data_IF_910664929694
#
_entry.id   IF_910664929694
#
_cell.length_a   1.000
_cell.length_b   1.000
_cell.length_c   1.000
_cell.angle_alpha   90.00
_cell.angle_beta   90.00
_cell.angle_gamma   90.00
#
_symmetry.space_group_name_H-M   'P 1'
#
loop_
_entity.id
_entity.type
_entity.pdbx_description
1 polymer ?
#
# COMPACT_ATOMS: atom_id res chain seq x y z
N UNK A 1 -1.41 -9.38 -15.62
CA UNK A 1 -0.22 -9.50 -14.77
C UNK A 1 0.10 -8.50 -13.75
N UNK A 2 0.03 -7.52 -14.58
CA UNK A 2 0.41 -6.04 -13.08
C UNK A 2 -0.26 -6.53 -11.76
N UNK A 3 -1.81 -6.76 -12.36
CA UNK A 3 -2.81 -6.70 -10.84
C UNK A 3 -2.61 -8.64 -10.05
N UNK A 4 -1.31 -9.45 -10.55
CA UNK A 4 -0.98 -10.43 -9.98
C UNK A 4 0.21 -10.27 -9.22
N UNK A 5 1.15 -9.54 -9.88
CA UNK A 5 2.03 -9.07 -8.94
C UNK A 5 2.15 -8.28 -8.07
N UNK A 6 1.07 -7.03 -8.38
CA UNK A 6 0.40 -5.76 -6.79
C UNK A 6 -0.44 -6.91 -5.86
N UNK A 7 -0.88 -8.72 -6.41
CA UNK A 7 -1.52 -8.49 -5.16
C UNK A 7 -0.82 -9.57 -4.86
N UNK A 8 0.39 -10.19 -5.12
CA UNK A 8 1.22 -11.18 -4.52
C UNK A 8 1.94 -10.35 -3.57
N UNK A 9 2.52 -8.91 -3.87
CA UNK A 9 3.46 -7.78 -3.49
C UNK A 9 2.52 -8.15 -2.17
N UNK A 10 1.48 -7.88 -2.15
CA UNK A 10 0.40 -7.18 -0.65
C UNK A 10 0.44 -8.40 0.06
N UNK A 11 -0.24 -9.53 -0.43
CA UNK A 11 0.16 -10.80 0.43
C UNK A 11 1.41 -11.05 0.81
N UNK A 12 1.91 -10.69 0.60
CA UNK A 12 3.92 -11.30 1.21
C UNK A 12 4.24 -10.21 1.89
N UNK A 13 3.78 -8.89 2.01
CA UNK A 13 3.82 -7.76 3.29
C UNK A 13 2.92 -7.61 4.22
N UNK A 14 1.75 -8.59 4.09
CA UNK A 14 0.72 -9.56 5.09
C UNK A 14 1.82 -10.18 5.91
N UNK A 15 2.20 -11.55 5.18
CA UNK A 15 3.25 -12.68 6.03
C UNK A 15 4.28 -11.72 6.85
N UNK A 16 4.64 -10.91 5.89
CA UNK A 16 6.36 -10.43 6.65
C UNK A 16 5.84 -9.52 7.99
N UNK A 17 4.96 -8.61 7.50
CA UNK A 17 5.09 -7.72 9.05
C UNK A 17 4.32 -8.51 9.72
N UNK A 18 3.25 -9.10 9.70
CA UNK A 18 2.55 -10.09 10.86
C UNK A 18 3.69 -10.76 11.72
N UNK A 19 4.59 -12.03 10.69
CA UNK A 19 5.78 -12.28 11.51
C UNK A 19 6.30 -11.58 12.36
N UNK A 20 7.19 -10.13 11.55
CA UNK A 20 7.81 -9.11 11.85
C UNK A 20 7.59 -9.14 14.06
N UNK A 21 5.90 -8.83 13.85
CA UNK A 21 5.36 -8.54 14.89
C UNK A 21 5.12 -9.74 15.64
N UNK A 22 4.86 -10.86 14.92
CA UNK A 22 4.89 -12.60 16.23
C UNK A 22 6.63 -12.64 16.78
N UNK A 23 7.26 -12.74 15.27
CA UNK A 23 8.61 -13.16 16.13
C UNK A 23 9.42 -11.95 17.16
N UNK A 24 8.68 -10.45 17.00
CA UNK A 24 9.10 -9.26 17.93
C UNK A 24 8.93 -9.61 19.01
N UNK A 25 7.15 -10.18 19.39
CA UNK A 25 7.02 -10.40 20.67
C UNK A 25 7.96 -11.28 21.31
N UNK A 26 8.45 -12.23 20.55
CA UNK A 26 9.04 -13.50 20.83
C UNK A 26 10.45 -13.12 21.38
N UNK A 27 10.96 -12.11 20.68
CA UNK A 27 12.23 -11.67 21.27
C UNK A 27 12.16 -11.20 22.37
N UNK A 28 11.24 -10.00 22.57
CA UNK A 28 10.42 -9.28 23.83
C UNK A 28 10.39 -10.26 25.00
N UNK A 29 9.82 -11.10 24.89
CA UNK A 29 10.06 -12.42 25.68
C UNK A 29 11.43 -12.80 26.22
N UNK A 30 12.57 -13.30 24.86
CA UNK A 30 13.36 -13.43 25.13
C UNK A 30 14.44 -12.70 25.99
N UNK A 31 14.47 -11.13 25.94
CA UNK A 31 14.70 -10.04 27.10
C UNK A 31 14.21 -10.37 28.49
N UNK A 32 13.55 -10.52 28.80
CA UNK A 32 12.39 -10.60 29.78
C UNK A 32 13.14 -11.91 30.26
N UNK A 33 12.85 -12.76 30.08
CA UNK A 33 12.79 -14.44 29.98
C UNK A 33 14.40 -14.73 29.67
N UNK A 34 15.65 -14.42 30.13
CA UNK A 34 16.73 -15.49 29.44
C UNK A 34 16.59 -16.77 29.68
N UNK A 35 15.92 -17.52 30.14
CA UNK A 35 15.85 -19.23 29.84
C UNK A 35 15.09 -19.23 28.71
N UNK A 36 14.12 -18.67 28.26
CA UNK A 36 13.38 -18.58 27.21
C UNK A 36 13.91 -19.36 25.85
N UNK A 37 13.75 -20.88 25.87
CA UNK A 37 14.16 -21.08 24.52
C UNK A 37 13.30 -21.20 23.43
N UNK A 38 13.71 -20.03 22.58
CA UNK A 38 13.15 -19.59 20.86
C UNK A 38 12.93 -20.47 20.13
N UNK A 39 11.90 -20.99 20.28
CA UNK A 39 11.55 -21.34 19.22
C UNK A 39 10.89 -21.53 17.92
N UNK A 40 11.22 -21.76 16.51
CA UNK A 40 10.31 -21.20 15.36
C UNK A 40 8.80 -21.28 15.33
N UNK A 41 8.15 -22.57 15.52
CA UNK A 41 7.06 -22.28 15.45
C UNK A 41 6.35 -21.52 16.97
N UNK A 42 6.42 -21.49 17.97
CA UNK A 42 6.64 -20.17 18.81
C UNK A 42 5.77 -19.02 17.94
N UNK A 43 7.07 -18.22 17.25
CA UNK A 43 6.88 -17.25 16.67
C UNK A 43 5.68 -17.40 15.26
N UNK A 44 5.96 -18.73 14.69
CA UNK A 44 4.38 -18.94 13.93
C UNK A 44 3.28 -18.76 14.23
N UNK A 45 3.38 -19.07 15.93
CA UNK A 45 1.69 -19.57 16.44
C UNK A 45 1.34 -17.55 16.97
N UNK A 46 2.74 -17.12 17.65
CA UNK A 46 2.19 -15.44 17.83
C UNK A 46 2.16 -14.51 16.80
N UNK A 47 2.22 -15.15 15.31
CA UNK A 47 2.30 -14.34 14.43
C UNK A 47 0.83 -14.63 13.65
N UNK A 48 0.24 -15.63 14.49
CA UNK A 48 -1.26 -15.83 13.80
C UNK A 48 -2.06 -15.26 15.02
N UNK A 49 -1.79 -15.32 16.35
CA UNK A 49 -2.73 -14.31 17.30
C UNK A 49 -2.30 -12.72 16.87
N UNK A 50 -1.39 -12.38 16.14
CA UNK A 50 -1.46 -10.94 15.68
C UNK A 50 -2.34 -10.64 13.90
N UNK A 51 -3.06 -11.99 13.28
CA UNK A 51 -2.99 -12.12 12.23
C UNK A 51 -4.61 -12.29 12.73
N UNK A 52 -5.16 -12.64 13.77
CA UNK A 52 -6.59 -12.80 14.32
C UNK A 52 -6.69 -11.21 14.56
N UNK A 53 -5.60 -10.63 15.70
CA UNK A 53 -5.74 -9.44 15.84
C UNK A 53 -6.11 -8.07 14.62
N UNK A 54 -5.35 -8.38 12.90
CA UNK A 54 -5.79 -7.74 12.14
C UNK A 54 -6.85 -8.14 11.59
N UNK A 55 -7.43 -9.62 11.49
CA UNK A 55 -9.12 -9.85 11.11
C UNK A 55 -9.68 -8.91 11.98
N UNK A 56 -9.91 -9.22 13.39
CA UNK A 56 -10.79 -8.40 14.07
C UNK A 56 -10.70 -7.21 13.68
N UNK A 57 -9.86 -6.39 14.09
CA UNK A 57 -10.19 -4.94 13.61
C UNK A 57 -10.56 -4.50 12.49
N UNK A 58 -10.11 -5.41 11.38
CA UNK A 58 -10.53 -5.08 9.82
C UNK A 58 -11.98 -5.31 9.57
N UNK A 59 -12.65 -6.60 9.81
CA UNK A 59 -13.74 -7.34 9.78
C UNK A 59 -14.72 -7.16 10.80
N UNK A 60 -14.65 -7.24 11.65
CA UNK A 60 -15.70 -7.20 13.10
C UNK A 60 -15.98 -5.59 13.52
N UNK A 61 -14.80 -4.82 13.42
CA UNK A 61 -15.04 -3.11 13.90
C UNK A 61 -14.16 -2.14 13.64
N UNK A 62 -14.55 -2.41 11.68
CA UNK A 62 -13.71 -1.30 10.58
C UNK A 62 -14.16 -0.32 10.96
N UNK A 63 -15.39 0.66 11.75
CA UNK A 63 -15.54 1.63 12.02
C UNK A 63 -14.79 2.51 13.04
N UNK A 64 -14.00 1.69 13.54
CA UNK A 64 -12.77 2.24 14.69
C UNK A 64 -11.51 2.73 14.02
N UNK A 65 -11.66 1.64 12.87
CA UNK A 65 -10.33 1.78 11.75
C UNK A 65 -9.48 3.61 11.36
N UNK A 66 -10.52 4.51 11.03
CA UNK A 66 -9.74 5.90 11.27
C UNK A 66 -9.37 6.59 11.89
N UNK A 67 -10.11 6.08 13.55
CA UNK A 67 -9.73 7.12 14.59
C UNK A 67 -8.15 6.09 14.96
N UNK A 68 -8.21 4.83 14.88
CA UNK A 68 -7.14 4.21 15.26
C UNK A 68 -5.82 4.76 14.44
N UNK A 69 -6.16 4.92 13.27
CA UNK A 69 -4.91 5.42 12.57
C UNK A 69 -4.34 6.25 12.91
N UNK A 70 -5.34 7.51 12.98
CA UNK A 70 -5.13 8.84 13.69
C UNK A 70 -4.39 8.89 15.10
N UNK A 71 -4.70 7.88 16.43
CA UNK A 71 -3.66 7.73 17.38
C UNK A 71 -2.46 7.21 17.13
N UNK A 72 -2.45 6.19 16.17
CA UNK A 72 -1.37 5.59 15.86
C UNK A 72 -0.43 6.64 14.65
N UNK A 73 -0.78 7.87 14.40
CA UNK A 73 0.07 8.77 13.98
C UNK A 73 0.62 9.53 14.98
N UNK A 74 -0.29 9.97 16.20
CA UNK A 74 0.39 10.86 17.28
C UNK A 74 1.11 9.93 17.92
N UNK A 75 1.09 8.70 18.33
CA UNK A 75 2.22 7.31 19.22
C UNK A 75 2.89 7.45 18.24
N UNK A 76 2.94 7.12 17.16
CA UNK A 76 4.26 7.42 15.98
C UNK A 76 5.41 8.00 16.77
N UNK A 77 4.58 9.53 16.08
CA UNK A 77 5.65 10.50 16.09
C UNK A 77 5.82 10.91 17.63
N UNK A 78 5.24 10.59 18.65
CA UNK A 78 5.63 10.32 20.21
C UNK A 78 6.47 9.40 20.60
N UNK A 79 6.12 8.45 20.02
CA UNK A 79 7.46 7.19 20.44
C UNK A 79 8.56 7.54 19.67
N UNK A 80 8.90 8.15 18.58
CA UNK A 80 9.99 8.26 17.73
C UNK A 80 10.48 9.09 18.80
N UNK A 81 10.19 10.01 18.82
CA UNK A 81 10.61 11.38 19.71
C UNK A 81 11.18 10.81 21.28
N UNK A 82 10.36 9.67 21.85
CA UNK A 82 10.75 9.22 23.05
C UNK A 82 12.34 8.52 22.97
N UNK A 83 11.78 7.13 22.12
CA UNK A 83 12.94 6.32 21.62
C UNK A 83 14.19 7.17 21.18
N UNK A 84 14.13 8.09 19.84
CA UNK A 84 15.17 8.66 19.65
C UNK A 84 16.29 9.60 21.01
N UNK A 85 15.45 10.48 22.07
CA UNK A 85 16.28 11.10 22.86
C UNK A 85 16.23 9.97 23.87
N UNK A 86 15.78 9.32 24.20
CA UNK A 86 16.32 7.89 25.16
C UNK A 86 17.63 7.18 24.95
N UNK A 87 17.59 6.81 23.91
CA UNK A 87 19.27 6.64 23.01
C UNK A 87 20.07 7.64 22.94
N UNK A 88 19.96 8.41 23.03
CA UNK A 88 21.30 9.78 23.09
C UNK A 88 21.37 10.45 24.08
N UNK A 89 20.92 10.08 25.62
CA UNK A 89 21.27 10.42 26.46
C UNK A 89 21.20 9.59 27.50
N UNK A 90 20.65 8.36 27.35
CA UNK A 90 21.10 6.93 28.32
C UNK A 90 22.75 6.05 27.46
N UNK A 91 22.79 6.60 25.84
CA UNK A 91 24.00 5.47 26.17
C UNK A 91 25.11 6.21 26.35
N UNK A 92 25.96 4.82 26.69
CA UNK A 92 26.83 5.73 27.65
C UNK A 92 27.83 5.90 27.51
N UNK A 93 28.72 5.65 26.46
CA UNK A 93 29.42 6.16 25.19
C UNK A 93 28.78 5.84 23.89
N UNK A 94 28.59 6.98 22.94
CA UNK A 94 28.38 7.07 21.60
C UNK A 94 29.46 6.96 20.62
N UNK A 95 29.27 5.88 19.34
CA UNK A 95 30.51 5.99 18.61
C UNK A 95 30.78 7.08 18.28
N UNK A 96 32.47 6.63 17.80
CA UNK A 96 33.03 8.13 16.72
C UNK A 96 32.33 7.89 15.37
N UNK A 97 32.26 9.65 14.96
CA UNK A 97 31.95 9.92 13.70
C UNK A 97 32.45 8.90 12.58
N UNK A 98 33.94 8.72 12.76
CA UNK A 98 34.89 7.62 12.12
C UNK A 98 33.67 6.71 11.97
N UNK A 99 33.45 5.92 13.02
CA UNK A 99 32.59 4.48 13.17
C UNK A 99 31.51 4.82 12.34
N UNK A 100 30.97 5.57 12.39
CA UNK A 100 29.45 6.14 11.58
C UNK A 100 29.55 6.16 10.27
N UNK A 101 30.09 7.14 10.19
CA UNK A 101 30.71 7.94 8.75
C UNK A 101 31.65 7.19 7.62
N UNK A 102 32.53 6.85 8.26
CA UNK A 102 33.71 6.30 7.23
C UNK A 102 33.95 4.56 7.43
N UNK A 103 33.34 3.91 8.26
CA UNK A 103 33.28 2.29 8.49
C UNK A 103 32.33 1.76 7.80
N UNK A 104 32.84 1.28 6.92
CA UNK A 104 32.35 -0.07 5.89
C UNK A 104 32.33 -1.10 6.54
N UNK A 105 31.51 -2.10 6.38
CA UNK A 105 31.37 -3.37 6.67
C UNK A 105 30.94 -4.34 5.26
N UNK A 106 31.43 -5.51 5.38
CA UNK A 106 31.25 -6.25 4.04
C UNK A 106 30.51 -7.89 4.81
N UNK A 107 30.07 -8.28 5.64
CA UNK A 107 29.29 -9.36 6.07
C UNK A 107 29.03 -10.18 5.29
N UNK A 108 28.23 -9.99 4.22
CA UNK A 108 28.15 -10.88 3.01
C UNK A 108 29.12 -11.72 2.14
N UNK A 109 30.70 -10.90 2.44
CA UNK A 109 31.92 -11.93 2.20
C UNK A 109 31.80 -11.67 0.24
N UNK A 110 30.98 -10.49 -0.15
CA UNK A 110 31.10 -9.95 -1.31
C UNK A 110 32.86 -9.89 -2.12
N UNK A 111 32.96 -9.79 -3.32
CA UNK A 111 34.51 -9.60 -3.51
C UNK A 111 34.69 -8.18 -3.96
N UNK A 112 33.84 -6.97 -3.65
CA UNK A 112 33.68 -5.74 -3.70
C UNK A 112 33.45 -4.86 -2.95
N UNK A 113 33.35 -4.32 -2.33
CA UNK A 113 32.34 -3.41 -1.36
C UNK A 113 31.10 -2.70 -2.12
N UNK A 114 31.49 -2.32 -3.01
CA UNK A 114 30.91 -1.67 -4.37
C UNK A 114 29.12 -2.54 -4.79
N UNK A 115 29.63 -3.90 -4.58
CA UNK A 115 28.65 -5.13 -4.25
C UNK A 115 28.09 -5.22 -3.19
N UNK A 116 28.65 -5.12 -2.13
CA UNK A 116 27.99 -4.71 -0.53
C UNK A 116 27.14 -3.85 -0.44
N UNK A 117 27.61 -2.72 -0.69
CA UNK A 117 26.43 -1.97 -0.61
C UNK A 117 25.08 -2.24 -1.89
N UNK A 118 25.25 -2.46 -2.82
CA UNK A 118 24.29 -2.81 -3.85
C UNK A 118 23.37 -3.81 -2.98
N UNK A 119 23.56 -4.98 -2.45
CA UNK A 119 23.38 -6.14 -1.86
C UNK A 119 22.53 -5.76 -0.74
N UNK A 120 23.23 -4.76 -0.06
CA UNK A 120 22.66 -4.08 1.25
C UNK A 120 21.55 -3.06 1.40
N UNK A 121 21.71 -2.37 -0.08
CA UNK A 121 20.59 -1.55 -0.04
C UNK A 121 19.41 -1.62 -0.06
N UNK A 122 19.03 -2.81 0.11
CA UNK A 122 17.37 -3.64 -0.45
C UNK A 122 16.90 -3.04 1.35
N UNK A 123 17.65 -3.25 2.26
CA UNK A 123 16.74 -3.12 3.57
C UNK A 123 16.31 -1.67 3.72
N UNK A 124 17.01 -0.63 3.01
CA UNK A 124 16.66 0.75 3.17
C UNK A 124 15.37 0.77 2.16
N UNK A 125 15.50 -0.13 0.35
CA UNK A 125 14.07 -0.09 -0.23
C UNK A 125 13.32 -0.98 0.58
N UNK A 126 13.23 -1.72 1.39
CA UNK A 126 11.91 -2.17 2.07
C UNK A 126 11.41 -1.41 2.97
N UNK A 127 11.78 -0.41 3.66
CA UNK A 127 11.45 0.65 4.51
C UNK A 127 10.67 1.46 3.63
N UNK A 128 10.75 2.07 2.49
CA UNK A 128 9.82 2.61 1.47
C UNK A 128 8.75 1.92 0.41
N UNK A 129 8.68 0.52 0.74
CA UNK A 129 7.70 -0.36 -0.28
C UNK A 129 5.96 0.24 0.36
N UNK A 130 5.43 -0.03 -0.43
CA UNK A 130 3.92 0.25 -0.08
C UNK A 130 3.55 1.54 -0.08
N UNK A 131 4.01 2.76 -0.58
CA UNK A 131 3.83 3.75 -0.68
C UNK A 131 2.64 4.02 -1.35
N UNK A 132 2.01 3.25 -2.06
CA UNK A 132 0.49 3.12 -3.11
C UNK A 132 -0.63 2.63 -2.31
N UNK A 133 -0.28 2.42 -1.10
CA UNK A 133 -1.41 1.72 -0.39
C UNK A 133 -2.74 2.67 -0.33
N UNK A 134 -2.25 4.29 -0.48
CA UNK A 134 -3.18 5.31 -0.34
C UNK A 134 -4.07 5.36 -1.89
N UNK A 135 -3.50 4.55 -2.58
CA UNK A 135 -4.15 4.26 -4.15
C UNK A 135 -5.23 3.61 -4.13
N UNK A 136 -5.00 2.09 -3.33
CA UNK A 136 -6.13 1.27 -3.32
C UNK A 136 -6.85 1.55 -2.39
N UNK A 137 -7.04 2.92 -1.33
CA UNK A 137 -8.32 3.69 -0.83
C UNK A 137 -8.77 4.65 -1.88
N UNK A 138 -8.25 5.23 -3.04
CA UNK A 138 -8.79 5.76 -3.98
C UNK A 138 -10.53 6.05 -4.26
N UNK A 139 -10.82 5.07 -4.12
CA UNK A 139 -12.81 5.08 -3.71
C UNK A 139 -13.04 5.35 -2.80
N UNK A 140 -12.47 5.32 -1.61
CA UNK A 140 -12.46 5.89 0.16
C UNK A 140 -12.62 7.52 0.00
N UNK A 141 -11.03 7.99 -0.56
CA UNK A 141 -10.89 9.51 -0.26
C UNK A 141 -11.92 10.73 -1.47
N UNK A 142 -12.13 11.62 -0.57
CA UNK A 142 -12.82 12.54 -1.43
C UNK A 142 -11.31 13.68 -1.95
N UNK A 143 -11.74 14.03 -3.03
CA UNK A 143 -10.98 14.13 -4.63
C UNK A 143 -9.14 14.09 -4.56
N UNK A 144 -9.33 12.57 -4.30
CA UNK A 144 -8.04 11.19 -4.61
C UNK A 144 -7.68 11.85 -5.48
N UNK A 145 -7.42 12.46 -6.16
CA UNK A 145 -6.48 12.79 -7.85
C UNK A 145 -5.64 13.94 -7.17
N UNK A 146 -5.63 14.99 -5.87
CA UNK A 146 -4.92 15.95 -5.56
C UNK A 146 -4.68 15.41 -4.13
N UNK A 147 -5.67 14.52 -3.47
CA UNK A 147 -4.93 13.83 -2.06
C UNK A 147 -4.15 13.26 -2.20
N UNK A 148 -4.31 11.85 -2.70
CA UNK A 148 -3.40 10.79 -2.85
C UNK A 148 -1.86 11.38 -3.33
N UNK A 149 -1.62 11.93 -4.03
CA UNK A 149 -0.29 12.54 -4.64
C UNK A 149 0.48 12.98 -3.35
N UNK A 150 0.11 14.01 -3.16
CA UNK A 150 0.04 14.96 -1.31
C UNK A 150 0.16 13.79 -0.41
N UNK A 151 -0.63 12.96 -0.32
CA UNK A 151 -0.36 11.98 1.15
C UNK A 151 0.86 11.31 0.37
N UNK A 152 1.41 10.55 -0.14
CA UNK A 152 1.99 9.80 -0.80
C UNK A 152 3.81 10.58 -0.63
N UNK A 153 3.55 11.93 -1.05
CA UNK A 153 4.70 12.76 -1.16
C UNK A 153 4.93 12.94 0.51
N UNK A 154 3.78 13.80 1.45
CA UNK A 154 4.13 13.96 2.46
C UNK A 154 4.56 12.78 3.43
N UNK A 155 3.79 11.39 3.26
CA UNK A 155 4.44 10.25 4.07
C UNK A 155 5.75 9.95 3.59
N UNK A 156 6.30 10.00 2.48
CA UNK A 156 7.55 10.07 1.91
C UNK A 156 8.89 10.73 2.64
N UNK A 157 8.70 12.12 2.87
CA UNK A 157 9.11 12.95 3.42
C UNK A 157 9.29 13.33 4.95
N UNK A 158 8.02 12.49 5.64
CA UNK A 158 8.40 12.72 6.89
C UNK A 158 8.87 11.82 7.65
N UNK A 159 8.48 10.02 7.11
CA UNK A 159 8.89 8.98 7.08
C UNK A 159 10.56 8.58 6.78
N UNK A 160 10.80 9.62 5.71
CA UNK A 160 12.02 9.40 5.21
C UNK A 160 12.99 10.31 6.20
N UNK A 161 12.40 11.80 6.80
CA UNK A 161 13.57 12.28 7.67
C UNK A 161 13.46 11.81 9.11
N UNK A 162 12.19 11.31 9.51
CA UNK A 162 12.54 10.81 11.06
C UNK A 162 13.08 9.17 10.70
N UNK A 163 12.94 8.78 9.87
CA UNK A 163 14.09 7.36 9.70
C UNK A 163 15.73 7.55 9.54
N UNK A 164 15.72 8.51 8.78
CA UNK A 164 17.24 9.27 8.28
C UNK A 164 17.69 9.27 9.75
N UNK A 165 17.07 10.15 10.70
CA UNK A 165 17.49 10.35 12.04
C UNK A 165 17.82 9.59 12.93
N UNK A 166 16.49 8.55 12.86
CA UNK A 166 16.59 7.04 14.10
C UNK A 166 17.59 6.29 13.14
N UNK A 167 17.80 6.25 12.01
CA UNK A 167 19.08 5.43 11.74
C UNK A 167 20.49 6.22 11.75
N UNK A 168 20.48 7.34 11.94
CA UNK A 168 21.74 7.55 12.43
C UNK A 168 21.87 7.67 14.04
N UNK A 169 20.84 7.95 14.68
CA UNK A 169 20.74 7.46 15.89
C UNK A 169 21.31 6.46 16.46
N UNK A 170 20.71 4.86 15.80
CA UNK A 170 21.37 3.48 15.93
C UNK A 170 22.48 3.57 15.68
N UNK A 171 23.57 4.03 14.66
CA UNK A 171 24.60 3.79 14.35
C UNK A 171 25.57 4.81 15.74
N UNK A 172 25.21 5.18 16.30
CA UNK A 172 25.97 6.26 17.18
C UNK A 172 25.82 5.49 18.44
N UNK A 173 24.43 4.67 18.85
CA UNK A 173 24.03 3.75 19.81
C UNK A 173 24.96 2.36 19.83
N UNK A 174 24.95 1.88 18.54
CA UNK A 174 25.32 0.68 18.15
C UNK A 174 26.31 -0.14 18.94
N UNK A 175 27.36 0.54 19.75
CA UNK A 175 28.17 0.24 20.64
C UNK A 175 28.84 -1.23 20.08
N UNK A 176 29.42 -2.45 20.40
CA UNK A 176 30.09 -3.03 19.64
C UNK A 176 28.81 -4.38 19.01
N UNK A 177 29.31 -4.20 17.48
CA UNK A 177 28.57 -4.98 16.69
C UNK A 177 28.49 -6.60 16.74
N UNK A 178 29.37 -6.74 16.87
CA UNK A 178 29.40 -8.84 17.31
C UNK A 178 28.33 -8.60 18.12
N UNK A 179 28.65 -8.65 19.30
CA UNK A 179 27.21 -8.71 20.49
C UNK A 179 26.22 -8.32 19.84
N UNK A 180 26.09 -7.29 19.13
CA UNK A 180 24.59 -6.99 18.97
C UNK A 180 23.81 -8.00 17.47
N UNK A 181 24.58 -7.99 17.16
CA UNK A 181 24.34 -9.38 15.76
C UNK A 181 24.44 -10.82 16.16
N UNK A 182 24.64 -11.06 17.67
CA UNK A 182 25.14 -12.05 17.89
C UNK A 182 24.08 -12.50 18.98
N UNK A 183 22.78 -11.36 19.45
CA UNK A 183 21.85 -11.31 20.12
C UNK A 183 20.74 -12.35 20.30
N UNK A 184 20.59 -12.88 21.29
CA UNK A 184 19.43 -14.21 21.39
C UNK A 184 18.05 -13.67 20.91
N UNK A 185 17.73 -12.12 20.85
CA UNK A 185 16.28 -11.17 20.90
C UNK A 185 15.82 -11.38 19.70
N UNK A 186 16.53 -11.92 18.67
CA UNK A 186 16.53 -12.25 17.06
C UNK A 186 16.06 -10.92 16.48
N UNK A 187 15.94 -9.58 16.89
CA UNK A 187 16.49 -8.52 16.66
C UNK A 187 17.87 -7.19 17.36
N UNK A 188 18.19 -6.96 16.46
CA UNK A 188 19.60 -6.42 16.89
C UNK A 188 19.47 -5.15 17.40
N UNK A 189 18.22 -4.26 17.56
CA UNK A 189 17.96 -2.95 17.59
C UNK A 189 17.30 -3.23 19.38
N UNK A 190 16.52 -4.46 19.85
CA UNK A 190 16.29 -4.77 21.31
C UNK A 190 17.56 -4.96 21.66
N UNK A 191 18.80 -5.15 21.44
CA UNK A 191 20.04 -5.24 21.91
C UNK A 191 20.74 -3.86 22.15
N UNK A 192 20.69 -3.30 21.15
CA UNK A 192 20.38 -1.93 21.00
C UNK A 192 20.26 -0.91 22.25
N UNK A 193 18.74 -1.31 22.41
CA UNK A 193 17.78 -0.88 23.71
C UNK A 193 18.36 -1.09 24.61
N UNK A 194 18.54 -2.49 24.81
CA UNK A 194 19.13 -2.63 25.99
C UNK A 194 20.52 -2.11 26.77
N UNK A 195 21.66 -2.16 25.59
CA UNK A 195 22.86 -1.69 26.01
C UNK A 195 23.01 -0.19 26.02
N UNK A 196 22.05 0.57 25.06
CA UNK A 196 21.79 1.69 25.58
C UNK A 196 21.14 1.91 27.15
N UNK A 197 20.29 1.71 27.77
CA UNK A 197 19.54 1.98 28.96
C UNK A 197 19.87 1.46 29.93
N UNK A 198 20.90 0.49 29.54
CA UNK A 198 21.49 -0.67 30.95
C UNK A 198 20.29 -1.44 31.90
N UNK A 199 19.14 -1.52 31.65
CA UNK A 199 17.88 -2.07 32.27
C UNK A 199 17.04 -3.19 31.37
N UNK A 200 16.80 -4.41 31.67
CA UNK A 200 15.70 -4.61 30.48
C UNK A 200 13.79 -3.93 30.69
N UNK A 201 13.84 -3.50 31.94
CA UNK A 201 12.40 -2.41 32.25
C UNK A 201 12.46 -1.53 30.64
N UNK A 202 12.96 -0.51 30.88
CA UNK A 202 13.44 -0.17 29.75
C UNK A 202 13.24 -0.26 28.43
N UNK A 203 14.44 -1.51 28.06
CA UNK A 203 14.61 -2.05 26.78
C UNK A 203 13.40 -2.38 26.05
N UNK A 204 12.44 -3.27 27.01
CA UNK A 204 11.53 -3.98 26.88
C UNK A 204 10.12 -2.06 26.78
N UNK A 205 10.09 -1.53 27.43
CA UNK A 205 9.45 -0.34 26.65
C UNK A 205 9.40 -0.08 25.74
N UNK A 206 10.49 0.24 25.24
CA UNK A 206 10.96 0.56 24.00
C UNK A 206 10.53 0.16 22.81
N UNK A 207 10.86 -1.24 23.11
CA UNK A 207 10.46 -2.69 22.09
C UNK A 207 8.84 -2.57 21.99
N UNK A 208 8.35 -2.56 23.12
CA UNK A 208 7.14 -2.67 23.19
C UNK A 208 6.00 -1.46 22.37
N UNK A 209 6.60 -0.19 22.27
CA UNK A 209 6.45 1.07 21.42
C UNK A 209 6.46 0.36 20.23
N UNK A 210 7.66 -0.13 19.78
CA UNK A 210 7.96 -0.42 18.14
C UNK A 210 6.99 -1.37 17.48
N UNK A 211 6.94 -2.44 18.79
CA UNK A 211 5.96 -3.79 18.10
C UNK A 211 4.71 -3.28 18.16
N UNK A 212 4.24 -2.48 18.92
CA UNK A 212 2.80 -1.30 18.88
C UNK A 212 2.80 -0.93 17.16
N UNK A 213 3.45 -0.51 17.09
CA UNK A 213 3.83 0.35 15.66
C UNK A 213 3.50 -0.77 14.30
N UNK A 214 4.51 -1.96 14.85
CA UNK A 214 4.59 -2.90 13.81
C UNK A 214 2.90 -3.68 13.43
N UNK A 215 2.41 -3.42 14.87
CA UNK A 215 1.22 -4.14 14.66
C UNK A 215 -0.35 -3.57 14.37
N UNK A 216 0.14 -2.68 14.27
CA UNK A 216 -0.64 -1.17 13.71
C UNK A 216 -0.56 -1.16 12.24
N UNK A 217 0.57 -0.98 11.70
CA UNK A 217 1.20 -1.18 10.97
C UNK A 217 0.39 -1.95 9.67
N UNK A 218 0.51 -3.35 10.49
CA UNK A 218 -0.18 -5.20 9.63
C UNK A 218 -1.44 -4.78 9.75
N UNK A 219 -2.03 -3.71 10.50
CA UNK A 219 -3.07 -3.66 10.64
C UNK A 219 -3.44 -3.05 9.24
N UNK A 220 -2.89 -2.08 8.82
CA UNK A 220 -3.29 -1.54 7.73
C UNK A 220 -2.69 -2.12 6.55
N UNK A 221 -1.67 -2.62 6.16
CA UNK A 221 -1.36 -3.56 5.13
C UNK A 221 -2.33 -4.37 5.01
N UNK A 222 -2.78 -4.77 5.98
CA UNK A 222 -4.49 -5.48 5.52
C UNK A 222 -5.55 -5.04 5.13
N UNK A 223 -5.65 -4.17 5.43
CA UNK A 223 -6.65 -3.26 4.97
C UNK A 223 -6.35 -3.21 3.40
N UNK A 224 -5.39 -3.05 3.35
CA UNK A 224 -5.23 -2.28 1.57
C UNK A 224 -5.10 -3.97 0.98
N UNK A 225 -4.25 -4.67 1.39
CA UNK A 225 -3.98 -5.80 0.78
C UNK A 225 -5.92 -6.69 0.35
N UNK A 226 -7.02 -6.48 1.30
CA UNK A 226 -8.27 -6.66 0.93
C UNK A 226 -8.83 -5.61 0.20
N UNK A 227 -8.82 -4.45 -0.01
CA UNK A 227 -9.28 -3.13 -0.96
C UNK A 227 -8.49 -4.14 -1.94
N UNK A 228 -7.34 -3.83 -2.68
CA UNK A 228 -7.08 -4.38 -3.93
C UNK A 228 -7.10 -5.77 -4.05
N UNK A 229 -7.41 -6.71 -3.53
CA UNK A 229 -7.36 -7.96 -3.94
C UNK A 229 -8.97 -8.19 -4.51
N UNK A 230 -10.32 -7.14 -3.44
CA UNK A 230 -11.28 -7.43 -3.80
C UNK A 230 -11.78 -6.38 -5.13
N UNK A 231 -10.78 -5.22 -5.35
CA UNK A 231 -10.95 -4.20 -6.94
C UNK A 231 -10.96 -5.40 -7.93
N UNK A 232 -9.21 -6.00 -7.14
CA UNK A 232 -8.85 -7.18 -8.97
C UNK A 232 -9.81 -8.40 -8.95
N UNK A 233 -11.01 -8.75 -7.95
CA UNK A 233 -11.60 -9.78 -8.20
C UNK A 233 -12.68 -8.93 -8.95
N UNK A 234 -13.24 -7.90 -8.57
CA UNK A 234 -14.52 -7.51 -8.87
C UNK A 234 -14.49 -6.77 -10.49
N UNK A 235 -12.96 -7.15 -10.97
CA UNK A 235 -12.65 -6.83 -12.48
C UNK A 235 -12.61 -8.40 -12.83
N UNK A 236 -12.55 -9.40 -12.42
CA UNK A 236 -12.84 -10.85 -12.79
C UNK A 236 -11.14 -11.00 -13.29
N UNK A 237 -10.00 -10.48 -12.44
CA UNK A 237 -8.83 -10.63 -12.54
C UNK A 237 -8.23 -12.14 -11.62
N UNK A 238 -9.05 -12.50 -10.97
CA UNK A 238 -8.52 -13.83 -10.21
C UNK A 238 -9.51 -14.96 -10.00
N UNK A 239 -9.15 -16.40 -9.61
CA UNK A 239 -9.67 -17.08 -9.65
C UNK A 239 -10.68 -16.67 -8.18
N UNK A 240 -11.72 -17.32 -7.87
CA UNK A 240 -12.94 -17.28 -7.43
C UNK A 240 -13.48 -15.82 -7.37
N UNK A 241 -13.44 -14.97 -8.67
CA UNK A 241 -13.96 -13.38 -8.07
C UNK A 241 -15.64 -13.27 -7.59
N UNK A 242 -16.26 -14.16 -7.97
CA UNK A 242 -17.47 -14.22 -7.30
C UNK A 242 -17.77 -13.94 -5.84
N UNK A 243 -16.54 -14.60 -5.67
CA UNK A 243 -16.66 -14.93 -3.33
C UNK A 243 -15.74 -13.33 -3.08
N UNK A 244 -14.80 -13.63 -4.08
CA UNK A 244 -13.68 -12.39 -3.27
C UNK A 244 -14.31 -11.01 -3.70
N UNK A 245 -14.89 -10.80 -4.48
CA UNK A 245 -15.65 -9.38 -5.13
C UNK A 245 -16.97 -8.99 -4.19
N UNK A 246 -17.24 -9.68 -2.92
CA UNK A 246 -18.65 -9.83 -2.47
C UNK A 246 -18.18 -8.67 -1.07
N UNK A 247 -18.51 -7.58 -1.03
CA UNK A 247 -18.95 -6.98 0.27
C UNK A 247 -20.14 -6.88 1.65
N UNK A 248 -19.47 -6.79 2.63
CA UNK A 248 -20.29 -7.45 3.85
C UNK A 248 -21.66 -6.42 4.06
N UNK A 249 -22.71 -6.47 3.90
CA UNK A 249 -23.82 -6.17 4.36
C UNK A 249 -23.86 -5.11 5.51
N UNK A 250 -23.13 -5.61 6.36
CA UNK A 250 -23.39 -5.46 7.74
C UNK A 250 -21.94 -4.19 8.07
N UNK A 251 -20.96 -4.71 7.90
CA UNK A 251 -19.42 -3.80 7.88
C UNK A 251 -19.31 -2.77 6.73
N UNK A 252 -19.63 -2.84 5.71
CA UNK A 252 -19.32 -2.64 4.05
C UNK A 252 -17.61 -2.54 3.95
N UNK A 253 -17.31 -3.98 3.99
CA UNK A 253 -15.81 -4.43 4.07
C UNK A 253 -15.80 -5.30 3.16
N UNK A 254 -14.97 -5.62 2.25
CA UNK A 254 -14.74 -7.28 1.82
C UNK A 254 -14.42 -8.18 2.29
N UNK A 255 -15.32 -9.09 3.19
CA UNK A 255 -14.33 -9.88 4.20
C UNK A 255 -13.99 -10.73 3.76
N UNK A 256 -14.39 -11.31 2.67
CA UNK A 256 -14.06 -12.80 2.29
C UNK A 256 -12.39 -12.42 1.64
N UNK A 257 -12.32 -11.21 0.69
CA UNK A 257 -10.99 -10.91 0.71
C UNK A 257 -10.19 -10.36 1.73
N UNK A 258 -10.20 -10.14 2.88
CA UNK A 258 -9.46 -9.78 4.06
C UNK A 258 -9.48 -11.49 4.82
N UNK A 259 -9.75 -12.31 4.47
CA UNK A 259 -10.03 -13.20 5.10
C UNK A 259 -8.56 -14.43 3.90
N UNK A 260 -9.04 -14.19 2.67
CA UNK A 260 -8.21 -14.83 1.79
C UNK A 260 -6.74 -14.44 1.86
N UNK A 261 -6.59 -13.07 1.88
CA UNK A 261 -5.28 -12.66 2.02
C UNK A 261 -4.63 -13.08 3.38
N UNK A 262 -5.40 -12.92 4.33
CA UNK A 262 -4.97 -13.30 5.73
C UNK A 262 -4.58 -14.78 5.48
N UNK A 263 -5.20 -15.29 5.49
CA UNK A 263 -5.36 -17.05 5.06
C UNK A 263 -4.23 -17.69 4.33
N UNK A 264 -3.94 -17.04 3.52
CA UNK A 264 -2.75 -16.72 2.59
C UNK A 264 -0.90 -16.49 3.17
N UNK A 265 -1.64 -15.52 3.83
CA UNK A 265 -0.44 -14.82 4.96
C UNK A 265 0.39 -15.80 6.29
N UNK A 266 -1.38 -16.51 6.73
CA UNK A 266 -0.59 -17.61 7.70
C UNK A 266 0.05 -18.84 6.98
N UNK A 267 -0.22 -19.18 5.67
CA UNK A 267 0.25 -20.47 4.82
C UNK A 267 1.73 -19.97 4.80
N UNK A 268 1.66 -18.34 4.59
CA UNK A 268 3.39 -18.38 4.59
C UNK A 268 4.11 -18.47 5.35
N UNK A 269 4.10 -17.43 6.36
CA UNK A 269 4.27 -18.09 7.60
C UNK A 269 4.48 -19.53 8.06
N UNK A 270 4.27 -20.24 8.14
CA UNK A 270 5.08 -21.44 7.89
C UNK A 270 6.11 -22.14 7.05
N UNK A 271 6.67 -21.34 6.18
CA UNK A 271 7.47 -21.63 5.54
C UNK A 271 8.92 -20.87 6.64
N UNK A 272 8.57 -19.92 7.93
CA UNK A 272 9.23 -19.91 8.56
C UNK A 272 10.01 -20.92 9.29
N UNK A 273 8.84 -22.00 9.86
CA UNK A 273 8.84 -23.14 10.91
C UNK A 273 9.56 -24.23 9.80
N UNK A 274 9.83 -24.01 8.84
CA UNK A 274 11.41 -24.28 8.40
C UNK A 274 12.64 -24.30 8.10
N UNK A 275 12.18 -23.30 7.60
CA UNK A 275 13.95 -22.26 7.00
C UNK A 275 13.40 -20.38 7.34
N UNK A 276 14.40 -19.96 8.11
CA UNK A 276 14.16 -18.73 8.23
C UNK A 276 14.56 -17.71 7.06
N UNK A 277 15.75 -18.71 6.67
CA UNK A 277 16.37 -17.79 5.31
C UNK A 277 15.20 -18.01 4.50
N UNK A 278 14.53 -19.00 3.68
CA UNK A 278 13.77 -19.18 3.36
C UNK A 278 12.67 -18.17 3.36
N UNK A 279 12.10 -17.87 4.48
CA UNK A 279 11.28 -16.73 4.49
C UNK A 279 11.67 -15.74 4.45
N UNK A 280 12.95 -15.12 4.39
CA UNK A 280 13.54 -13.69 3.79
C UNK A 280 13.27 -13.70 2.77
N UNK A 281 13.24 -14.84 1.28
CA UNK A 281 12.87 -14.70 0.30
C UNK A 281 11.67 -14.30 0.03
N UNK A 282 11.17 -14.35 1.43
CA UNK A 282 8.91 -13.62 0.90
C UNK A 282 9.30 -12.17 1.32
N UNK A 283 10.46 -11.08 1.64
CA UNK A 283 10.80 -10.11 1.85
C UNK A 283 11.43 -9.78 0.07
N UNK A 284 12.23 -10.42 -0.29
CA UNK A 284 12.66 -9.85 -1.62
C UNK A 284 11.05 -10.23 -2.80
N UNK A 285 10.71 -11.16 -2.50
CA UNK A 285 9.54 -11.32 -3.47
C UNK A 285 8.37 -10.03 -3.09
N UNK A 286 8.52 -9.48 -2.02
CA UNK A 286 7.48 -8.49 -1.52
C UNK A 286 8.05 -7.11 -2.49
N UNK A 287 9.39 -6.87 -2.61
CA UNK A 287 10.04 -5.66 -3.52
C UNK A 287 9.92 -5.78 -4.76
N UNK A 288 10.14 -7.18 -5.27
CA UNK A 288 10.09 -7.74 -6.48
C UNK A 288 8.75 -7.83 -7.19
N UNK A 289 7.64 -7.73 -6.33
CA UNK A 289 6.34 -7.89 -6.63
C UNK A 289 6.01 -6.32 -6.49
N UNK A 290 6.48 -5.25 -6.07
CA UNK A 290 5.75 -4.02 -6.37
C UNK A 290 6.60 -2.84 -7.06
N UNK A 291 8.03 -3.06 -6.96
CA UNK A 291 8.95 -2.49 -8.01
C UNK A 291 8.40 -3.20 -9.15
N UNK A 292 8.26 -4.24 -9.69
CA UNK A 292 7.78 -4.40 -11.29
C UNK A 292 6.52 -4.83 -11.24
N UNK A 293 5.33 -3.92 -10.38
CA UNK A 293 4.57 -3.22 -10.69
C UNK A 293 4.62 -2.07 -10.78
N UNK A 294 4.96 -0.96 -10.07
CA UNK A 294 5.29 0.28 -10.50
C UNK A 294 6.10 0.44 -12.16
N UNK A 295 6.80 -0.24 -12.22
CA UNK A 295 7.56 -0.24 -13.22
C UNK A 295 6.70 0.03 -14.66
N UNK A 296 5.67 -0.62 -14.77
CA UNK A 296 4.85 -0.84 -16.24
C UNK A 296 4.50 0.11 -16.34
N UNK A 297 3.66 1.31 -15.60
CA UNK A 297 3.10 2.07 -15.62
C UNK A 297 4.13 3.23 -15.87
N UNK A 298 4.90 3.34 -15.01
CA UNK A 298 5.83 4.86 -15.23
C UNK A 298 6.34 4.60 -16.39
N UNK A 299 6.92 3.29 -16.90
CA UNK A 299 7.80 3.22 -18.08
C UNK A 299 6.27 3.86 -19.32
N UNK A 300 5.39 3.23 -19.25
CA UNK A 300 4.22 3.90 -20.38
C UNK A 300 4.12 5.43 -20.08
N UNK A 301 3.88 5.41 -18.82
CA UNK A 301 4.04 7.36 -18.90
C UNK A 301 5.02 8.21 -19.44
N UNK A 302 6.31 7.38 -19.37
CA UNK A 302 7.65 7.91 -19.65
C UNK A 302 7.67 7.85 -21.06
N UNK A 303 6.82 6.61 -21.89
CA UNK A 303 6.86 6.70 -23.47
C UNK A 303 5.97 7.80 -24.01
N UNK A 304 4.58 8.01 -23.53
CA UNK A 304 3.96 8.85 -23.82
C UNK A 304 3.99 10.39 -23.63
N UNK A 305 5.17 10.40 -22.23
CA UNK A 305 6.07 11.27 -22.30
C UNK A 305 6.53 12.18 -23.08
N UNK A 306 7.85 11.38 -23.78
CA UNK A 306 8.41 11.28 -24.77
C UNK A 306 7.84 12.07 -26.14
N UNK A 307 6.71 10.97 -26.35
CA UNK A 307 6.26 11.27 -27.56
C UNK A 307 5.17 12.42 -27.68
N UNK A 308 4.95 12.85 -26.22
CA UNK A 308 3.54 13.94 -25.96
C UNK A 308 2.44 13.84 -26.36
N UNK A 309 2.15 12.89 -26.13
CA UNK A 309 0.65 11.84 -26.69
C UNK A 309 -0.33 12.34 -25.36
N UNK A 310 0.02 12.87 -24.01
CA UNK A 310 -0.70 13.55 -23.20
C UNK A 310 -1.46 15.00 -23.60
N UNK A 311 -2.80 14.83 -23.80
CA UNK A 311 -3.40 15.99 -23.59
C UNK A 311 -3.18 17.03 -22.73
N UNK A 312 -3.38 18.43 -22.79
CA UNK A 312 -3.74 19.66 -21.52
C UNK A 312 -4.74 19.36 -20.78
N UNK A 313 -5.13 19.56 -19.36
CA UNK A 313 -6.16 19.73 -19.22
C UNK A 313 -6.67 21.48 -19.19
N UNK A 314 -8.24 21.18 -20.15
CA UNK A 314 -8.10 22.70 -20.67
C UNK A 314 -8.49 23.76 -19.13
N UNK A 315 -8.26 24.95 -19.52
CA UNK A 315 -8.31 25.96 -18.15
C UNK A 315 -10.09 26.29 -17.56
N UNK A 316 -10.74 25.56 -18.27
CA UNK A 316 -12.29 26.12 -19.01
C UNK A 316 -13.25 25.04 -18.26
N UNK A 317 -13.16 23.83 -18.23
CA UNK A 317 -13.87 22.80 -17.79
C UNK A 317 -13.26 21.86 -16.61
N UNK A 318 -13.75 22.55 -15.82
CA UNK A 318 -13.73 21.21 -14.26
C UNK A 318 -15.08 20.54 -14.38
N UNK A 319 -14.98 19.39 -15.00
CA UNK A 319 -16.59 18.51 -15.22
C UNK A 319 -16.54 17.82 -13.68
N UNK A 320 -15.79 18.34 -13.05
CA UNK A 320 -16.15 17.22 -11.33
C UNK A 320 -16.56 18.94 -10.34
N UNK A 321 -17.14 20.21 -10.70
CA UNK A 321 -17.17 20.85 -9.72
C UNK A 321 -18.94 20.85 -10.18
N UNK A 322 -19.66 20.36 -9.37
CA UNK A 322 -21.49 20.66 -9.25
C UNK A 322 -21.30 22.29 -9.64
N UNK A 323 -22.22 22.53 -10.89
CA UNK A 323 -22.30 23.54 -11.15
C UNK A 323 -23.24 24.22 -9.96
N UNK A 324 -22.55 25.74 -9.53
CA UNK A 324 -23.62 25.98 -8.82
C UNK A 324 -24.16 26.96 -9.40
N UNK A 325 -25.74 27.08 -8.30
CA UNK A 325 -27.02 27.61 -9.52
C UNK A 325 -26.63 28.70 -10.63
N UNK A 326 -26.65 28.29 -11.63
CA UNK A 326 -26.86 29.62 -12.55
C UNK A 326 -27.80 30.86 -12.07
N UNK A 327 -26.95 31.46 -11.67
CA UNK A 327 -27.49 33.12 -11.58
C UNK A 327 -28.20 33.55 -12.79
N UNK A 328 -29.43 33.19 -13.39
CA UNK A 328 -31.02 33.57 -14.35
C UNK A 328 -30.34 35.21 -14.24
N UNK A 329 -29.83 35.45 -15.49
CA UNK A 329 -29.57 37.14 -15.39
C UNK A 329 -30.71 37.55 -16.51
N UNK A 330 -31.99 37.69 -15.46
CA UNK A 330 -33.48 37.92 -16.12
C UNK A 330 -32.77 39.51 -17.22
N UNK A 331 -32.62 39.30 -18.23
CA UNK A 331 -32.82 40.38 -19.18
C UNK A 331 -33.90 41.00 -19.58
N UNK A 332 -34.58 41.64 -18.16
CA UNK A 332 -35.91 42.27 -18.12
C UNK A 332 -35.71 43.89 -18.82
N UNK A 333 -36.41 44.30 -19.82
CA UNK A 333 -37.19 45.70 -19.85
C UNK A 333 -38.06 45.64 -19.50
N UNK A 334 -38.28 47.35 -18.37
CA UNK A 334 -38.71 47.60 -17.47
C UNK A 334 -40.01 47.91 -18.27
N UNK A 335 -41.46 47.40 -17.73
CA UNK A 335 -42.81 47.72 -17.92
C UNK A 335 -43.22 48.40 -16.64
N UNK A 336 -43.87 49.39 -16.67
CA UNK A 336 -44.51 50.18 -15.30
C UNK A 336 -45.76 49.66 -14.94
N UNK A 337 -46.59 49.71 -14.17
CA UNK A 337 -47.66 49.92 -13.61
C UNK A 337 -48.21 49.28 -12.72
N UNK A 338 -48.75 50.00 -11.24
CA UNK A 338 -49.84 49.52 -10.05
C UNK A 338 -49.68 48.38 -9.75
N UNK A 339 -49.75 48.15 -8.11
CA UNK A 339 -50.38 48.41 -7.73
C UNK A 339 -51.14 46.63 -6.92
N UNK A 340 -51.07 46.85 -5.33
CA UNK A 340 -52.19 45.82 -4.46
C UNK A 340 -51.64 44.34 -4.07
N UNK A 341 -51.20 44.30 -2.56
CA UNK A 341 -51.76 44.12 -1.58
C UNK A 341 -51.55 41.80 -1.62
N UNK A 342 -50.53 41.85 -0.62
CA UNK A 342 -50.94 40.52 0.10
C UNK A 342 -52.37 40.04 0.34
N UNK A 343 -52.39 38.71 0.52
CA UNK A 343 -52.67 38.06 1.92
C UNK A 343 -51.99 36.79 1.84
N UNK A 344 -51.87 36.74 3.46
CA UNK A 344 -51.14 35.34 4.58
C UNK A 344 -51.65 34.16 4.20
N UNK A 345 -51.02 33.39 4.99
CA UNK A 345 -50.73 32.02 4.78
C UNK A 345 -52.16 30.84 5.26
N UNK A 346 -51.75 29.64 4.47
CA UNK A 346 -52.78 28.86 4.96
C UNK A 346 -51.96 27.41 5.26
N UNK A 347 -51.86 26.72 6.40
CA UNK A 347 -52.31 25.39 6.43
C UNK A 347 -53.08 24.72 5.98
N UNK A 348 -52.00 23.42 5.36
CA UNK A 348 -53.03 22.01 6.09
C UNK A 348 -52.69 20.49 5.41
N UNK A 349 -52.63 19.32 5.75
CA UNK A 349 -52.37 18.63 6.34
C UNK A 349 -53.07 17.36 5.15
N UNK A 350 -52.81 16.47 5.67
CA UNK A 350 -52.83 14.67 4.50
C UNK A 350 -54.23 14.11 4.45
N UNK A 351 -54.30 13.49 3.00
CA UNK A 351 -54.57 11.91 3.02
C UNK A 351 -54.66 11.61 1.91
N UNK A 352 -54.72 10.34 2.79
CA UNK A 352 -55.48 9.16 1.65
C UNK A 352 -54.80 8.46 0.33
N UNK A 353 -54.18 7.65 -0.08
CA UNK A 353 -54.80 6.46 -0.24
C UNK A 353 -55.23 6.09 -1.96
N UNK A 354 -54.16 4.93 -1.99
CA UNK A 354 -54.51 4.03 -3.33
C UNK A 354 -54.63 4.31 -4.59
N UNK A 355 -53.92 3.44 -5.62
CA UNK A 355 -54.15 2.37 -6.52
C UNK A 355 -52.99 2.07 -7.01
N UNK A 356 -52.66 0.79 -7.15
CA UNK A 356 -52.12 0.26 -8.16
C UNK A 356 -52.41 0.35 -9.30
N UNK A 357 -51.68 -0.40 -10.56
CA UNK A 357 -51.63 -1.45 -11.54
C UNK A 357 -50.56 -2.07 -12.17
N UNK A 358 -51.03 -3.20 -11.86
CA UNK A 358 -49.91 -3.79 -12.58
C UNK A 358 -48.99 -4.10 -14.06
N UNK A 359 -47.85 -4.38 -13.60
CA UNK A 359 -47.54 -5.58 -14.83
C UNK A 359 -47.38 -5.15 -16.16
N UNK A 360 -46.08 -4.47 -16.77
CA UNK A 360 -45.93 -5.23 -17.75
C UNK A 360 -44.61 -5.61 -17.96
N UNK A 361 -44.40 -6.74 -18.54
CA UNK A 361 -42.83 -7.33 -18.76
C UNK A 361 -42.95 -6.78 -19.87
N UNK A 362 -41.61 -6.19 -20.71
CA UNK A 362 -40.73 -6.30 -21.44
C UNK A 362 -39.85 -6.49 -21.78
N UNK A 363 -38.96 -7.83 -22.53
CA UNK A 363 -37.80 -8.59 -22.85
C UNK A 363 -37.32 -7.46 -23.56
N UNK A 364 -36.07 -6.85 -23.49
CA UNK A 364 -35.02 -6.13 -23.95
C UNK A 364 -34.18 -6.77 -23.82
N UNK A 365 -33.11 -7.99 -23.22
CA UNK A 365 -32.46 -8.43 -22.79
C UNK A 365 -31.04 -8.23 -24.01
N UNK A 366 -31.11 -7.72 -25.46
CA UNK A 366 -30.69 -7.80 -26.46
C UNK A 366 -29.45 -6.62 -26.88
N UNK A 367 -30.23 -5.68 -26.12
CA UNK A 367 -29.60 -4.62 -27.07
C UNK A 367 -28.63 -3.84 -25.36
N UNK A 368 -28.47 -4.00 -24.49
CA UNK A 368 -27.33 -3.64 -23.39
C UNK A 368 -25.74 -4.60 -23.42
N UNK A 369 -25.92 -5.23 -24.19
CA UNK A 369 -24.60 -5.62 -24.75
C UNK A 369 -24.10 -5.61 -25.66
N UNK A 370 -24.50 -5.13 -26.34
CA UNK A 370 -23.62 -4.17 -27.91
C UNK A 370 -23.29 -2.36 -27.31
N UNK A 371 -23.88 -2.30 -26.78
CA UNK A 371 -23.47 -0.68 -26.13
C UNK A 371 -22.38 -0.81 -24.86
N UNK A 372 -22.04 -1.74 -23.97
CA UNK A 372 -21.36 -2.39 -23.13
C UNK A 372 -19.98 -2.26 -23.81
N UNK A 373 -20.11 -3.34 -25.12
CA UNK A 373 -19.50 -3.59 -25.90
C UNK A 373 -18.26 -2.30 -26.86
N UNK A 374 -19.44 -1.68 -27.46
CA UNK A 374 -18.74 -0.35 -28.23
C UNK A 374 -18.41 0.83 -27.04
N UNK A 375 -19.24 0.71 -25.87
CA UNK A 375 -18.07 1.31 -24.93
C UNK A 375 -16.72 1.24 -24.28
N UNK A 376 -16.42 -0.30 -24.03
CA UNK A 376 -15.30 -0.43 -23.34
C UNK A 376 -13.85 -0.21 -24.54
N UNK A 377 -14.79 -0.17 -25.92
CA UNK A 377 -13.85 -0.46 -27.70
C UNK A 377 -13.43 1.46 -27.62
N UNK A 378 -14.37 2.41 -26.78
CA UNK A 378 -14.19 3.54 -26.94
C UNK A 378 -13.04 4.11 -25.87
N UNK A 379 -13.32 3.22 -24.79
CA UNK A 379 -12.12 3.67 -23.75
C UNK A 379 -10.77 3.61 -23.96
N UNK A 380 -10.18 2.23 -24.77
CA UNK A 380 -9.33 1.74 -25.14
C UNK A 380 -8.26 2.89 -25.63
N UNK A 381 -8.92 3.56 -27.13
CA UNK A 381 -8.73 5.19 -28.02
C UNK A 381 -8.92 6.05 -27.28
N UNK A 382 -9.06 6.60 -25.79
CA UNK A 382 -9.42 7.93 -25.60
C UNK A 382 -8.06 7.88 -25.18
N UNK A 383 -7.43 9.47 -25.79
CA UNK A 383 -6.56 10.04 -25.29
C UNK A 383 -5.95 10.26 -23.93
N UNK A 384 -4.80 10.30 -23.48
CA UNK A 384 -4.31 10.13 -21.91
C UNK A 384 -4.24 11.29 -21.52
N UNK A 385 -5.14 12.12 -20.18
CA UNK A 385 -5.56 13.84 -19.67
C UNK A 385 -4.52 13.49 -19.07
N UNK A 386 -3.37 15.42 -18.55
CA UNK A 386 -3.20 15.28 -17.61
C UNK A 386 -3.85 15.26 -15.89
N UNK A 387 -3.69 14.69 -15.09
CA UNK A 387 -4.52 14.96 -13.75
C UNK A 387 -3.80 16.22 -13.43
N UNK A 388 -4.89 16.74 -12.18
CA UNK A 388 -4.60 18.25 -11.26
C UNK A 388 -2.91 18.19 -10.57
N UNK A 389 -2.38 16.96 -10.36
CA UNK A 389 -1.37 16.92 -9.71
C UNK A 389 0.18 16.36 -10.66
N UNK A 390 0.92 17.09 -11.53
CA UNK A 390 1.80 16.40 -12.20
C UNK A 390 3.11 17.60 -11.70
N UNK A 391 3.96 17.29 -12.34
CA UNK A 391 5.10 17.48 -12.82
C UNK A 391 5.32 18.33 -14.22
N UNK A 392 5.46 19.42 -14.86
CA UNK A 392 5.30 19.97 -16.04
C UNK A 392 6.32 19.62 -16.33
N UNK A 393 6.68 19.77 -17.88
CA UNK A 393 7.73 19.76 -18.84
C UNK A 393 9.06 18.65 -18.93
N UNK A 394 10.12 19.26 -18.52
CA UNK A 394 11.76 18.32 -19.08
C UNK A 394 11.91 17.59 -17.27
N UNK A 395 11.72 18.32 -16.59
CA UNK A 395 11.46 17.68 -15.17
C UNK A 395 10.79 16.68 -14.84
N UNK A 396 9.18 16.72 -15.29
CA UNK A 396 8.57 15.68 -15.03
C UNK A 396 9.37 14.17 -15.95
N UNK A 397 9.63 14.68 -17.15
CA UNK A 397 10.08 13.29 -18.16
C UNK A 397 11.62 12.66 -17.14
N UNK A 398 12.76 13.99 -16.89
CA UNK A 398 13.77 13.52 -16.16
C UNK A 398 13.60 12.53 -14.90
N UNK A 399 12.35 12.97 -14.38
CA UNK A 399 11.90 12.50 -12.70
C UNK A 399 11.23 10.89 -13.21
N UNK A 400 10.95 10.55 -14.31
CA UNK A 400 10.59 9.51 -14.85
C UNK A 400 11.17 8.62 -15.52
N UNK A 401 12.08 8.94 -16.06
CA UNK A 401 13.32 8.43 -16.09
C UNK A 401 14.44 7.57 -15.24
N UNK A 402 14.17 8.93 -13.97
CA UNK A 402 14.99 7.98 -12.75
C UNK A 402 14.22 7.21 -12.26
N UNK A 403 13.12 7.11 -12.26
CA UNK A 403 11.81 6.53 -11.12
C UNK A 403 12.43 4.86 -11.91
N UNK A 404 11.92 5.26 -13.59
CA UNK A 404 12.58 3.54 -14.64
C UNK A 404 13.67 2.79 -13.89
N UNK A 405 14.43 3.97 -14.50
CA UNK A 405 16.09 3.27 -13.67
C UNK A 405 16.43 3.02 -12.51
N UNK A 406 16.01 3.44 -11.36
CA UNK A 406 15.83 3.12 -9.75
C UNK A 406 15.19 1.33 -9.61
N UNK A 407 13.88 1.71 -9.97
CA UNK A 407 13.25 0.40 -10.10
C UNK A 407 13.62 -0.69 -10.87
N UNK A 408 14.69 -0.30 -11.98
CA UNK A 408 15.17 -1.61 -12.59
C UNK A 408 16.21 -2.32 -12.22
N UNK A 409 17.10 -1.50 -11.07
CA UNK A 409 17.93 -1.28 -10.69
C UNK A 409 17.91 -2.35 -9.38
N UNK A 410 16.83 -1.70 -8.18
CA UNK A 410 15.68 -2.05 -7.30
C UNK A 410 15.29 -3.96 -7.61
N UNK A 411 14.69 -4.03 -8.96
CA UNK A 411 14.53 -5.43 -9.27
C UNK A 411 16.01 -6.21 -9.72
N UNK A 412 17.02 -5.88 -9.91
CA UNK A 412 17.90 -6.81 -10.16
C UNK A 412 18.61 -7.39 -9.16
N UNK A 413 18.47 -5.90 -7.88
CA UNK A 413 19.61 -6.46 -6.48
C UNK A 413 18.58 -7.16 -5.94
N UNK A 414 17.24 -7.47 -5.48
CA UNK A 414 16.38 -7.52 -4.69
C UNK A 414 16.42 -9.08 -5.35
N UNK A 415 16.88 -9.41 -5.97
CA UNK A 415 16.81 -11.32 -6.46
C UNK A 415 18.27 -12.02 -6.24
N UNK A 416 19.38 -10.59 -5.51
CA UNK A 416 20.12 -11.67 -5.42
C UNK A 416 20.58 -12.07 -4.03
N UNK A 417 21.35 -13.15 -3.71
CA UNK A 417 21.27 -13.83 -2.30
C UNK A 417 22.22 -12.57 -1.22
N UNK A 418 22.14 -12.94 -0.13
CA UNK A 418 22.89 -12.00 0.83
C UNK A 418 24.02 -12.22 1.05
N UNK A 419 25.20 -13.18 0.45
CA UNK A 419 25.94 -14.06 1.21
C UNK A 419 26.89 -14.35 -0.35
N UNK A 420 28.17 -14.85 -0.01
CA UNK A 420 28.69 -15.74 -0.91
C UNK A 420 29.60 -16.36 0.01
N UNK A 421 29.63 -17.66 -0.16
CA UNK A 421 29.42 -18.51 -0.67
C UNK A 421 28.38 -18.92 -1.15
N UNK A 422 27.59 -18.78 -2.56
CA UNK A 422 26.11 -19.28 -2.69
C UNK A 422 26.07 -20.52 -2.40
N UNK A 423 25.13 -21.04 -1.08
CA UNK A 423 24.63 -22.43 -1.30
C UNK A 423 22.96 -22.55 -1.52
N UNK A 424 22.16 -23.77 -1.55
CA UNK A 424 21.02 -24.00 -2.06
C UNK A 424 20.35 -23.60 -0.11
N UNK A 425 21.01 -23.15 0.64
CA UNK A 425 20.82 -22.73 1.67
C UNK A 425 20.39 -21.13 1.71
N UNK A 426 21.15 -20.71 1.01
CA UNK A 426 21.16 -19.16 1.04
C UNK A 426 21.13 -18.25 0.51
N UNK A 427 20.66 -19.30 -1.03
CA UNK A 427 20.11 -19.02 -2.05
C UNK A 427 18.88 -18.12 -1.99
N UNK A 428 18.51 -17.03 -3.18
CA UNK A 428 17.57 -16.25 -3.02
C UNK A 428 16.76 -16.80 -4.30
N UNK A 429 15.32 -17.38 -3.82
CA UNK A 429 14.29 -18.09 -4.25
C UNK A 429 13.19 -17.41 -5.25
N UNK A 430 13.44 -15.85 -4.54
CA UNK A 430 12.26 -15.30 -4.57
C UNK A 430 11.98 -14.81 -6.52
N UNK A 431 12.91 -14.76 -7.36
CA UNK A 431 12.92 -15.18 -8.55
C UNK A 431 11.99 -16.54 -9.21
N UNK A 432 12.00 -17.18 -8.71
CA UNK A 432 11.23 -18.57 -8.94
C UNK A 432 9.31 -18.17 -8.72
N UNK A 433 9.54 -17.61 -6.90
CA UNK A 433 7.96 -17.86 -7.32
C UNK A 433 7.38 -16.47 -8.42
N UNK A 434 8.27 -15.39 -8.06
CA UNK A 434 7.41 -14.34 -8.77
C UNK A 434 7.77 -14.71 -9.93
N UNK A 435 8.38 -15.60 -11.19
CA UNK A 435 8.59 -16.48 -12.06
C UNK A 435 6.86 -17.22 -12.59
N UNK A 436 7.07 -18.23 -11.30
CA UNK A 436 5.66 -19.15 -11.17
C UNK A 436 4.39 -18.36 -10.91
N UNK A 437 4.37 -17.07 -10.57
CA UNK A 437 2.95 -16.64 -10.28
C UNK A 437 2.67 -15.76 -11.85
N UNK A 438 4.12 -14.85 -12.36
CA UNK A 438 3.60 -14.21 -14.14
C UNK A 438 2.99 -15.83 -14.52
N UNK A 439 4.00 -16.85 -15.09
CA UNK A 439 3.58 -17.71 -15.51
C UNK A 439 1.83 -18.19 -14.93
N UNK A 440 1.36 -18.26 -13.85
CA UNK A 440 0.04 -18.45 -13.21
C UNK A 440 -0.74 -17.22 -13.97
N UNK A 441 -0.24 -16.50 -13.79
CA UNK A 441 -1.18 -14.94 -14.18
C UNK A 441 -1.66 -15.27 -15.82
N UNK A 442 -0.03 -15.85 -16.76
CA UNK A 442 -0.54 -16.43 -17.81
C UNK A 442 -1.29 -17.31 -18.33
N UNK A 443 -0.95 -18.13 -17.94
CA UNK A 443 -2.34 -19.28 -17.81
C UNK A 443 -4.05 -19.12 -17.31
N UNK A 444 -3.80 -18.06 -16.87
CA UNK A 444 -5.02 -17.49 -16.16
C UNK A 444 -5.43 -16.95 -17.19
N UNK A 445 -5.02 -16.65 -17.80
CA UNK A 445 -5.60 -15.06 -19.15
C UNK A 445 -5.92 -15.88 -20.26
N UNK A 446 -4.83 -16.96 -20.17
CA UNK A 446 -5.80 -17.82 -21.60
C UNK A 446 -6.53 -18.70 -21.07
N UNK A 447 -6.81 -19.43 -20.04
CA UNK A 447 -7.92 -20.30 -19.82
C UNK A 447 -9.04 -19.66 -19.46
N UNK A 448 -9.01 -18.34 -18.68
CA UNK A 448 -10.08 -18.30 -18.49
C UNK A 448 -10.47 -16.43 -18.38
N UNK A 449 -9.44 -15.93 -18.21
CA UNK A 449 -9.47 -14.03 -18.03
C UNK A 449 -9.47 -13.52 -19.42
N UNK A 450 -9.29 -13.91 -20.34
CA UNK A 450 -9.26 -13.14 -21.94
C UNK A 450 -10.78 -12.97 -22.77
N UNK A 451 -11.54 -14.25 -21.49
CA UNK A 451 -13.20 -14.02 -21.94
C UNK A 451 -13.75 -13.58 -20.99
N UNK A 452 -13.25 -13.18 -19.59
CA UNK A 452 -14.49 -12.33 -18.76
C UNK A 452 -13.42 -11.41 -18.29
N UNK A 453 -12.53 -10.75 -18.55
CA UNK A 453 -11.55 -9.69 -17.98
C UNK A 453 -11.89 -8.49 -19.08
N UNK A 454 -12.54 -7.55 -19.00
CA UNK A 454 -12.87 -6.61 -19.80
C UNK A 454 -11.86 -5.39 -19.44
N UNK A 455 -10.82 -5.30 -18.36
CA UNK A 455 -10.09 -4.17 -17.95
C UNK A 455 -10.71 -3.81 -16.72
N UNK A 456 -10.06 -2.69 -16.02
CA UNK A 456 -10.98 -1.63 -14.99
C UNK A 456 -12.53 -1.38 -15.52
N UNK A 457 -13.07 -1.96 -14.35
CA UNK A 457 -14.39 -1.12 -14.83
C UNK A 457 -14.30 0.09 -14.55
N UNK A 458 -14.76 0.64 -15.20
CA UNK A 458 -14.59 2.65 -15.31
C UNK A 458 -15.80 3.04 -15.08
N UNK A 459 -16.57 3.76 -13.67
CA UNK A 459 -17.49 4.68 -13.41
C UNK A 459 -18.27 5.29 -14.52
N UNK A 460 -19.65 5.12 -14.89
CA UNK A 460 -20.20 6.11 -16.42
C UNK A 460 -20.10 7.59 -16.33
N UNK A 461 -19.66 8.04 -15.13
CA UNK A 461 -19.34 9.48 -14.97
C UNK A 461 -17.92 9.80 -15.53
N UNK A 462 -16.79 8.86 -15.13
CA UNK A 462 -15.70 9.35 -15.31
C UNK A 462 -15.33 8.84 -16.97
N UNK A 463 -16.34 8.05 -17.54
CA UNK A 463 -16.23 7.83 -19.19
C UNK A 463 -17.06 8.58 -19.69
N UNK A 464 -17.51 9.05 -19.49
CA UNK A 464 -18.42 10.29 -20.55
C UNK A 464 -17.33 11.90 -20.02
N UNK A 465 -16.86 11.85 -19.31
CA UNK A 465 -15.55 12.54 -19.13
C UNK A 465 -14.19 12.40 -19.83
N UNK A 466 -14.27 11.70 -20.21
CA UNK A 466 -12.81 10.77 -21.13
C UNK A 466 -13.58 11.18 -22.08
N UNK A 467 -14.40 10.83 -22.30
CA UNK A 467 -15.42 10.77 -23.77
C UNK A 467 -15.80 12.44 -24.40
N UNK A 468 -15.99 13.30 -23.22
CA UNK A 468 -16.17 14.20 -23.95
C UNK A 468 -14.64 15.47 -24.40
N UNK A 469 -13.63 14.82 -23.45
CA UNK A 469 -12.22 15.24 -23.53
C UNK A 469 -11.72 14.72 -24.84
N UNK A 470 -11.92 13.94 -25.57
CA UNK A 470 -11.80 13.05 -26.70
C UNK A 470 -12.41 14.11 -28.21
N UNK A 471 -13.91 14.24 -28.14
CA UNK A 471 -14.51 15.12 -29.16
C UNK A 471 -13.86 16.88 -29.27
N UNK A 472 -13.06 17.14 -28.53
CA UNK A 472 -12.60 18.78 -28.42
C UNK A 472 -10.91 19.00 -28.83
N UNK A 473 -10.53 17.86 -30.17
CA UNK A 473 -9.57 17.36 -30.33
C UNK A 473 -9.05 17.45 -32.00
#
# INVERSE_FOLDING_TARGET
>A
MIGWLTSLAWVATVATETLFAGTMIQGIITLDYPDYDMHRWHGTLLTWCVICGCIFVNVVIPAWLPRFEVFILVFHIAGFFAILITLLVMTPELGSNASVWLTSLNEGNWPTQGVSYCVGFLGNVATFVGADASVHLAEEVSNAAVNIPKAIIGAMLINGSVGFAMMVTILYCLGDVESVLNSKTAFPFIQIFFNSVGNVAGATVMAAVVLTLTWACSIGITTTASRMTWSFARDNGLPMSRYLSRVSPRTKVPAWAALAVTGIAALLTLIYVGSETAFNDVISLTITGFYGSYLVPAAFLLHHRIKGNILQRGTNTDPLQPEGPKSFKSSGKPIGGSGSQAPGPSKFSPNSASDSPALAQHDDASDQDSSASASATNVINARLVWGPFRLPGLLGTINNLYACCYMVFVIFWSVWPPATPVTAATMNYSVVVTGGVMLLSAVWYFVQAKHVYKGPLIDSEVAEVMRAGSVVG
#
